data_IF_065214774749
#
_entry.id   IF_065214774749
#
_cell.length_a   1.000
_cell.length_b   1.000
_cell.length_c   1.000
_cell.angle_alpha   90.00
_cell.angle_beta   90.00
_cell.angle_gamma   90.00
#
_symmetry.space_group_name_H-M   'P 1'
#
loop_
_entity.id
_entity.type
_entity.pdbx_description
1 polymer ?
#
# COMPACT_ATOMS: atom_id res chain seq x y z
N UNK A 1 -54.30 56.82 -67.05
CA UNK A 1 -54.55 57.49 -65.74
C UNK A 1 -54.07 55.70 -64.81
N UNK A 2 -52.81 55.46 -64.47
CA UNK A 2 -52.36 54.70 -63.71
C UNK A 2 -53.30 53.99 -62.74
N UNK A 3 -53.55 52.46 -62.77
CA UNK A 3 -54.35 52.05 -61.87
C UNK A 3 -52.89 51.17 -61.34
N UNK A 4 -52.61 51.26 -60.32
CA UNK A 4 -51.39 50.33 -58.98
C UNK A 4 -51.86 49.02 -58.91
N UNK A 5 -51.64 48.17 -58.83
CA UNK A 5 -52.41 46.82 -57.86
C UNK A 5 -51.46 46.77 -56.69
N UNK A 6 -52.48 46.80 -55.86
CA UNK A 6 -52.03 46.83 -54.04
C UNK A 6 -52.40 45.39 -53.79
N UNK A 7 -51.05 44.49 -53.55
CA UNK A 7 -50.62 43.36 -52.70
C UNK A 7 -51.15 42.95 -51.78
N UNK A 8 -51.95 42.84 -51.18
CA UNK A 8 -52.31 42.63 -50.08
C UNK A 8 -52.15 41.23 -49.12
N UNK A 9 -50.91 41.44 -48.35
CA UNK A 9 -50.34 40.63 -48.31
C UNK A 9 -51.36 39.51 -46.64
N UNK A 10 -51.88 38.45 -46.67
CA UNK A 10 -52.66 38.01 -45.94
C UNK A 10 -51.91 37.10 -44.63
N UNK A 11 -51.17 37.35 -43.65
CA UNK A 11 -50.71 36.70 -42.28
C UNK A 11 -51.85 35.94 -42.24
N UNK A 12 -51.76 34.37 -42.67
CA UNK A 12 -52.46 33.43 -41.62
C UNK A 12 -51.68 32.93 -40.47
N UNK A 13 -51.91 32.78 -39.19
CA UNK A 13 -51.94 32.39 -37.89
C UNK A 13 -52.25 31.23 -37.33
N UNK A 14 -51.49 30.09 -37.50
CA UNK A 14 -52.45 28.63 -36.82
C UNK A 14 -52.19 28.30 -35.09
N UNK A 15 -53.00 27.66 -34.61
CA UNK A 15 -52.57 27.70 -33.17
C UNK A 15 -52.56 26.26 -33.66
N UNK A 16 -50.72 25.66 -33.16
CA UNK A 16 -50.80 24.13 -33.04
C UNK A 16 -50.84 23.96 -31.81
N UNK A 17 -51.42 22.76 -30.94
CA UNK A 17 -51.79 22.51 -30.09
C UNK A 17 -50.77 20.94 -30.03
N UNK A 18 -49.95 21.46 -29.09
CA UNK A 18 -49.03 19.77 -28.59
C UNK A 18 -49.70 19.46 -28.05
N UNK A 19 -49.74 17.95 -28.68
CA UNK A 19 -50.88 16.88 -28.01
C UNK A 19 -49.63 15.91 -27.28
N UNK A 20 -49.76 15.77 -26.10
CA UNK A 20 -48.80 14.75 -25.61
C UNK A 20 -49.42 13.43 -25.94
N UNK A 21 -48.35 12.64 -26.67
CA UNK A 21 -48.68 11.60 -27.25
C UNK A 21 -48.86 10.66 -26.22
N UNK A 22 -50.45 9.70 -26.35
CA UNK A 22 -50.80 8.71 -25.27
C UNK A 22 -49.85 7.18 -25.68
N UNK A 23 -49.44 7.48 -26.36
CA UNK A 23 -48.72 5.87 -27.04
C UNK A 23 -47.31 6.15 -27.19
N UNK A 24 -47.00 7.45 -27.05
CA UNK A 24 -44.91 7.92 -26.91
C UNK A 24 -44.50 6.64 -26.03
N UNK A 25 -43.96 5.44 -26.10
CA UNK A 25 -42.79 5.13 -25.18
C UNK A 25 -42.05 5.33 -25.13
N UNK A 26 -41.44 6.43 -23.92
CA UNK A 26 -40.11 7.05 -23.89
C UNK A 26 -39.01 6.27 -24.03
N UNK A 27 -38.29 6.95 -25.50
CA UNK A 27 -37.08 6.23 -26.14
C UNK A 27 -36.20 5.79 -24.94
N UNK A 28 -35.94 4.02 -24.03
CA UNK A 28 -35.27 3.84 -23.24
C UNK A 28 -33.55 4.35 -23.62
N UNK A 29 -33.00 5.22 -23.68
CA UNK A 29 -31.75 5.28 -23.74
C UNK A 29 -30.66 4.44 -22.79
N UNK A 30 -29.82 3.50 -23.01
CA UNK A 30 -28.35 2.84 -22.02
C UNK A 30 -27.57 4.43 -21.52
N UNK A 31 -26.96 4.33 -20.83
CA UNK A 31 -25.73 4.89 -20.47
C UNK A 31 -24.96 4.65 -21.38
N UNK A 32 -24.22 5.87 -22.03
CA UNK A 32 -23.03 5.63 -22.62
C UNK A 32 -21.76 5.06 -22.22
N UNK A 33 -21.64 5.43 -21.21
CA UNK A 33 -20.64 5.02 -19.88
C UNK A 33 -20.36 4.64 -18.87
N UNK A 34 -20.10 3.53 -17.95
CA UNK A 34 -19.97 3.31 -17.20
C UNK A 34 -18.81 2.97 -16.32
N UNK A 35 -17.79 3.94 -15.59
CA UNK A 35 -16.53 3.65 -14.96
C UNK A 35 -16.80 3.63 -13.35
N UNK A 36 -15.45 3.27 -12.86
CA UNK A 36 -15.22 3.21 -11.54
C UNK A 36 -14.15 4.07 -11.45
N UNK A 37 -13.83 5.13 -10.41
CA UNK A 37 -12.51 5.87 -10.01
C UNK A 37 -12.28 4.97 -9.29
N UNK A 38 -10.76 4.45 -9.05
CA UNK A 38 -10.42 3.95 -7.47
C UNK A 38 -9.64 5.10 -7.26
N UNK A 39 -8.84 4.85 -5.68
CA UNK A 39 -7.96 5.48 -5.27
C UNK A 39 -6.73 5.60 -6.07
N UNK A 40 -6.13 7.03 -5.86
CA UNK A 40 -5.42 7.25 -6.79
C UNK A 40 -3.78 6.81 -6.24
N UNK A 41 -3.80 7.11 -4.97
CA UNK A 41 -2.80 6.09 -4.09
C UNK A 41 -2.68 5.10 -3.11
N UNK A 42 -1.78 4.58 -2.70
CA UNK A 42 -1.77 3.62 -1.74
C UNK A 42 -2.33 3.88 -0.48
N UNK A 43 -3.32 3.37 -0.05
CA UNK A 43 -4.12 3.09 1.12
C UNK A 43 -3.30 2.62 2.25
N UNK A 44 -3.23 3.06 3.52
CA UNK A 44 -2.69 2.86 4.61
C UNK A 44 -3.61 1.60 5.56
N UNK A 45 -2.41 0.89 6.15
CA UNK A 45 -3.35 -0.06 6.65
C UNK A 45 -4.74 0.22 8.15
N UNK A 46 -5.11 -0.08 8.46
CA UNK A 46 -6.65 1.06 8.74
C UNK A 46 -7.01 1.96 8.64
N UNK A 47 -6.98 2.65 7.19
CA UNK A 47 -7.44 3.01 6.64
C UNK A 47 -8.63 2.94 5.83
N UNK A 48 -9.15 4.30 4.95
CA UNK A 48 -10.09 3.97 4.22
C UNK A 48 -9.84 4.29 2.71
N UNK A 49 -10.19 3.51 1.59
CA UNK A 49 -10.02 4.17 0.57
C UNK A 49 -11.66 4.32 -0.21
N UNK A 50 -11.49 5.18 -1.38
CA UNK A 50 -12.75 6.05 -1.97
C UNK A 50 -12.99 5.42 -3.00
N UNK A 51 -13.88 4.64 -3.62
CA UNK A 51 -14.42 4.33 -4.79
C UNK A 51 -15.49 5.02 -5.42
N UNK A 52 -15.46 5.33 -6.68
CA UNK A 52 -16.94 6.61 -7.15
C UNK A 52 -16.95 5.96 -8.75
N UNK A 53 -18.67 5.78 -9.02
CA UNK A 53 -18.99 5.19 -9.99
C UNK A 53 -19.04 6.82 -10.68
N UNK A 54 -18.55 6.94 -12.10
CA UNK A 54 -19.27 7.89 -13.00
C UNK A 54 -20.16 7.38 -13.81
N UNK A 55 -21.49 7.44 -14.06
CA UNK A 55 -22.47 7.13 -15.20
C UNK A 55 -22.73 8.33 -16.00
N UNK A 56 -22.61 8.11 -17.03
CA UNK A 56 -22.86 9.49 -18.61
C UNK A 56 -24.12 8.35 -19.28
N UNK A 57 -24.80 9.70 -19.67
CA UNK A 57 -25.97 9.50 -20.65
C UNK A 57 -27.09 8.56 -20.39
N UNK A 58 -28.07 8.35 -21.06
CA UNK A 58 -29.30 7.72 -20.58
C UNK A 58 -30.28 8.26 -20.24
N UNK A 59 -31.49 7.85 -20.39
CA UNK A 59 -32.73 8.74 -19.87
C UNK A 59 -32.98 8.61 -18.57
N UNK A 60 -32.37 7.50 -17.24
CA UNK A 60 -32.76 7.43 -16.43
C UNK A 60 -32.84 8.49 -15.46
N UNK A 61 -33.75 8.63 -14.80
CA UNK A 61 -33.76 9.80 -13.46
C UNK A 61 -33.59 8.96 -12.00
N UNK A 62 -33.57 7.75 -12.28
CA UNK A 62 -33.62 6.71 -10.81
C UNK A 62 -32.46 6.08 -10.99
N UNK A 63 -31.20 6.28 -10.91
CA UNK A 63 -30.16 5.26 -10.94
C UNK A 63 -29.71 4.25 -9.74
N UNK A 64 -29.82 3.40 -9.18
CA UNK A 64 -29.57 2.77 -8.16
C UNK A 64 -27.89 2.55 -8.08
N UNK A 65 -27.41 1.90 -7.05
CA UNK A 65 -25.88 1.24 -6.88
C UNK A 65 -25.62 0.42 -5.49
N UNK A 66 -25.36 -0.94 -6.74
CA UNK A 66 -25.22 -1.80 -5.26
C UNK A 66 -23.62 -2.18 -5.72
N UNK A 67 -23.21 -1.73 -5.04
CA UNK A 67 -21.33 -1.87 -4.51
C UNK A 67 -20.79 -3.57 -3.85
N UNK A 68 -20.20 -4.29 -4.40
CA UNK A 68 -19.58 -5.25 -3.70
C UNK A 68 -17.98 -4.82 -3.88
N UNK A 69 -17.31 -5.60 -2.72
CA UNK A 69 -15.95 -5.49 -2.86
C UNK A 69 -15.22 -6.83 -2.60
N UNK A 70 -14.26 -7.51 -3.28
CA UNK A 70 -13.07 -8.80 -2.92
C UNK A 70 -12.94 -9.16 -1.87
N UNK A 71 -12.29 -8.21 -1.34
CA UNK A 71 -11.86 -7.39 0.16
C UNK A 71 -12.03 -6.25 0.84
N UNK A 72 -11.44 -6.29 2.00
CA UNK A 72 -11.93 -5.08 3.12
C UNK A 72 -13.19 -5.13 3.41
N UNK A 73 -13.73 -3.85 3.81
CA UNK A 73 -15.30 -3.51 4.04
C UNK A 73 -16.19 -2.36 3.69
N UNK A 74 -17.23 -2.33 3.26
CA UNK A 74 -17.58 -0.99 2.65
C UNK A 74 -17.85 -0.10 4.15
N UNK A 75 -17.29 0.73 4.40
CA UNK A 75 -17.85 1.56 5.89
C UNK A 75 -18.79 2.36 5.89
N UNK A 76 -18.97 3.04 4.31
CA UNK A 76 -20.28 3.78 3.86
C UNK A 76 -20.26 4.07 2.40
N UNK A 77 -21.52 4.21 1.93
CA UNK A 77 -21.71 4.74 0.65
C UNK A 77 -22.75 3.94 -0.08
N UNK A 78 -22.69 2.96 0.36
CA UNK A 78 -24.03 1.46 -0.44
C UNK A 78 -25.10 2.28 -0.63
N UNK A 79 -25.65 1.85 -1.42
CA UNK A 79 -27.04 2.51 -2.48
C UNK A 79 -26.05 4.42 -3.18
N UNK A 80 -25.20 4.75 -3.22
CA UNK A 80 -24.71 5.72 -3.74
C UNK A 80 -23.43 5.84 -4.65
N UNK A 81 -23.30 6.43 -5.47
CA UNK A 81 -22.36 6.64 -5.94
C UNK A 81 -20.91 7.02 -5.96
N UNK A 82 -21.23 6.95 -4.44
CA UNK A 82 -19.60 6.87 -3.91
C UNK A 82 -19.39 6.01 -2.47
N UNK A 83 -18.54 4.78 -2.92
CA UNK A 83 -18.14 4.34 -1.29
C UNK A 83 -16.91 4.38 -0.46
N UNK A 84 -16.81 4.26 0.49
CA UNK A 84 -15.64 4.24 1.47
C UNK A 84 -15.53 2.87 2.03
N UNK A 85 -14.68 2.22 1.53
CA UNK A 85 -13.68 0.24 1.99
C UNK A 85 -12.54 1.04 2.82
N UNK A 86 -12.94 0.27 4.02
CA UNK A 86 -11.71 0.08 5.23
C UNK A 86 -10.93 -0.41 4.31
N UNK A 87 -9.29 -0.80 4.93
CA UNK A 87 -8.77 -1.62 4.82
C UNK A 87 -8.29 -2.64 6.37
N UNK A 88 -7.51 -3.42 6.42
CA UNK A 88 -7.18 -3.59 7.28
C UNK A 88 -5.32 -4.87 7.73
N UNK A 89 -4.80 -5.17 8.72
CA UNK A 89 -4.18 -5.66 8.51
C UNK A 89 -3.52 -7.44 7.37
N UNK A 90 -4.89 -7.59 7.45
CA UNK A 90 -4.89 -8.97 6.96
C UNK A 90 -4.81 -9.05 5.49
N UNK A 91 -5.40 -7.62 4.94
CA UNK A 91 -5.21 -7.70 3.57
C UNK A 91 -4.08 -6.67 3.26
N UNK A 92 -2.91 -6.07 4.49
CA UNK A 92 -1.83 -5.39 3.77
C UNK A 92 -1.10 -5.86 2.31
N UNK A 93 -0.46 -5.08 1.84
CA UNK A 93 -0.15 -5.69 0.27
C UNK A 93 -0.47 -6.12 -0.45
N UNK A 94 -1.68 -6.06 -0.52
CA UNK A 94 -2.76 -6.91 -1.52
C UNK A 94 -3.81 -5.59 -2.12
N UNK A 95 -4.78 -6.35 -3.50
CA UNK A 95 -5.44 -4.99 -4.02
C UNK A 95 -6.53 -5.66 -3.67
N UNK A 96 -7.45 -4.04 -3.48
CA UNK A 96 -8.95 -4.59 -3.15
C UNK A 96 -9.56 -3.94 -4.47
N UNK A 97 -10.36 -4.85 -5.35
CA UNK A 97 -10.98 -4.58 -6.23
C UNK A 97 -12.93 -4.49 -5.83
N UNK A 98 -13.47 -3.28 -5.88
CA UNK A 98 -14.47 -2.42 -5.75
C UNK A 98 -15.25 -2.82 -7.16
N UNK A 99 -16.45 -3.56 -7.56
CA UNK A 99 -17.61 -3.55 -8.14
C UNK A 99 -18.65 -3.09 -8.32
N UNK A 100 -19.35 -1.98 -9.11
CA UNK A 100 -20.69 -1.89 -8.65
C UNK A 100 -21.39 -2.19 -9.75
N UNK A 101 -23.07 -2.41 -9.43
CA UNK A 101 -24.29 -2.71 -10.46
C UNK A 101 -24.88 -1.62 -10.70
N UNK A 102 -25.32 -1.14 -11.29
CA UNK A 102 -26.28 0.27 -11.37
C UNK A 102 -27.61 -0.49 -12.09
N UNK A 103 -27.97 -0.49 -11.07
CA UNK A 103 -30.03 -0.60 -11.27
C UNK A 103 -30.28 0.57 -11.60
N UNK A 104 -32.05 0.71 -11.94
CA UNK A 104 -33.00 1.14 -12.78
C UNK A 104 -32.48 2.02 -13.96
N UNK A 105 -31.72 0.90 -14.85
CA UNK A 105 -31.53 0.76 -15.76
C UNK A 105 -32.87 0.59 -16.76
N UNK A 106 -33.10 0.25 -18.13
CA UNK A 106 -33.89 -0.54 -18.63
C UNK A 106 -33.26 -1.50 -19.44
N UNK A 107 -34.37 -2.68 -18.88
CA UNK A 107 -34.29 -4.14 -19.19
C UNK A 107 -33.03 -4.33 -20.79
N UNK A 108 -32.96 -3.54 -21.54
CA UNK A 108 -32.20 -3.82 -23.18
C UNK A 108 -30.94 -3.75 -22.17
N UNK A 109 -30.39 -2.66 -21.13
CA UNK A 109 -29.04 -1.94 -21.27
C UNK A 109 -28.63 -3.51 -20.19
N UNK A 110 -27.68 -3.97 -21.20
CA UNK A 110 -27.37 -5.55 -20.25
C UNK A 110 -25.59 -4.85 -19.56
N UNK A 111 -24.85 -3.96 -20.46
CA UNK A 111 -23.52 -3.36 -19.33
C UNK A 111 -24.33 -2.67 -18.44
N UNK A 112 -24.22 -2.98 -17.15
CA UNK A 112 -24.55 -2.50 -15.56
C UNK A 112 -23.52 -2.43 -15.28
N UNK A 113 -22.30 -2.68 -15.31
CA UNK A 113 -21.31 -3.35 -14.27
C UNK A 113 -20.05 -2.72 -14.81
N UNK A 114 -19.26 -1.66 -13.46
CA UNK A 114 -18.06 -1.40 -13.82
C UNK A 114 -17.46 -1.93 -12.45
N UNK A 115 -15.64 -2.30 -12.46
CA UNK A 115 -14.98 -2.18 -11.26
C UNK A 115 -13.66 -1.16 -11.45
N UNK A 116 -13.02 -0.73 -10.56
CA UNK A 116 -11.78 -0.44 -10.17
C UNK A 116 -11.13 -1.09 -8.86
N UNK A 117 -9.63 -0.96 -8.78
CA UNK A 117 -8.87 -1.13 -8.00
C UNK A 117 -8.06 -0.58 -7.32
N UNK A 118 -7.81 -0.66 -5.63
CA UNK A 118 -6.90 0.32 -4.99
C UNK A 118 -5.74 -1.02 -4.18
N UNK A 119 -5.25 0.00 -4.69
CA UNK A 119 -3.49 -1.04 -3.25
C UNK A 119 -3.52 -0.64 -2.11
N UNK A 120 -3.36 -1.61 -1.19
CA UNK A 120 -3.31 -1.53 0.01
C UNK A 120 -1.74 -1.30 0.50
N UNK A 121 -1.19 -0.81 1.24
CA UNK A 121 0.15 -0.74 1.93
C UNK A 121 0.77 -2.29 2.15
N UNK A 122 1.91 -2.49 1.60
CA UNK A 122 2.52 -3.50 2.52
C UNK A 122 2.38 -3.40 3.58
N UNK A 123 2.96 -4.48 4.89
CA UNK A 123 3.17 -4.11 6.04
C UNK A 123 4.89 -4.78 5.47
N UNK A 124 5.40 -3.21 6.18
CA UNK A 124 7.00 -3.22 6.38
C UNK A 124 7.48 -4.59 7.13
N UNK A 125 8.16 -5.68 6.93
CA UNK A 125 8.69 -6.72 7.88
C UNK A 125 9.85 -5.85 8.51
N UNK A 126 9.81 -5.27 9.90
CA UNK A 126 10.90 -5.41 10.48
C UNK A 126 11.89 -6.03 10.07
N UNK A 127 13.23 -5.52 9.52
CA UNK A 127 14.31 -6.01 9.22
C UNK A 127 14.39 -6.68 11.06
N UNK A 128 15.22 -7.60 11.24
CA UNK A 128 15.09 -8.64 12.14
C UNK A 128 17.02 -9.03 12.83
N UNK A 129 17.53 -9.04 13.30
CA UNK A 129 19.03 -9.16 13.90
C UNK A 129 19.30 -10.62 13.87
N UNK A 130 20.35 -11.20 13.19
CA UNK A 130 21.01 -12.15 12.97
C UNK A 130 22.70 -12.66 13.30
N UNK A 131 22.24 -13.56 13.95
CA UNK A 131 23.47 -13.98 14.61
C UNK A 131 24.91 -14.58 13.38
N UNK A 132 25.64 -13.79 13.47
CA UNK A 132 26.86 -14.05 12.02
C UNK A 132 27.76 -14.80 12.53
N UNK A 133 28.45 -15.13 13.69
CA UNK A 133 29.26 -16.21 14.34
C UNK A 133 28.96 -16.74 15.82
N UNK A 134 29.52 -17.26 16.02
CA UNK A 134 30.03 -17.92 17.60
C UNK A 134 31.28 -18.75 17.75
N UNK A 135 31.43 -18.25 19.26
CA UNK A 135 33.02 -19.26 19.38
C UNK A 135 33.58 -19.02 20.49
N UNK A 136 34.35 -19.58 21.36
CA UNK A 136 34.70 -20.08 22.43
C UNK A 136 35.84 -18.73 22.35
N UNK A 137 37.12 -19.13 23.80
CA UNK A 137 38.08 -18.33 23.46
C UNK A 137 38.86 -18.66 22.33
N UNK A 138 39.54 -17.45 21.78
CA UNK A 138 40.49 -17.65 20.42
C UNK A 138 41.94 -17.04 21.06
N UNK A 139 42.73 -16.86 20.28
CA UNK A 139 44.12 -16.35 20.01
C UNK A 139 43.76 -15.09 19.18
N UNK A 140 44.53 -14.34 19.18
CA UNK A 140 44.60 -13.19 18.44
C UNK A 140 44.51 -12.75 17.33
N UNK A 141 45.07 -14.24 16.36
CA UNK A 141 45.03 -14.28 14.97
C UNK A 141 44.31 -14.52 14.45
N UNK A 142 43.69 -15.83 15.26
CA UNK A 142 42.22 -16.85 14.59
C UNK A 142 40.82 -15.50 14.88
N UNK A 143 41.04 -14.75 15.95
CA UNK A 143 40.05 -13.60 15.83
C UNK A 143 39.88 -12.73 14.76
N UNK A 144 41.01 -12.27 14.63
CA UNK A 144 41.20 -11.18 13.22
C UNK A 144 40.54 -11.79 12.00
N UNK A 145 40.46 -13.35 11.33
CA UNK A 145 39.76 -14.21 10.55
C UNK A 145 38.51 -14.09 10.74
N UNK A 146 37.54 -14.25 12.25
CA UNK A 146 36.70 -14.30 12.25
C UNK A 146 35.83 -13.17 11.72
N UNK A 147 36.74 -12.11 12.41
CA UNK A 147 36.22 -10.25 12.73
C UNK A 147 36.15 -10.24 11.25
N UNK A 148 36.90 -10.73 10.14
CA UNK A 148 36.76 -10.09 8.35
C UNK A 148 35.67 -10.46 7.94
N UNK A 149 34.94 -11.80 8.66
CA UNK A 149 33.60 -11.99 7.67
C UNK A 149 32.76 -10.44 7.94
N UNK A 150 32.84 -10.37 9.34
CA UNK A 150 32.03 -8.95 10.29
C UNK A 150 32.30 -7.92 9.45
N UNK A 151 33.32 -7.95 8.93
CA UNK A 151 34.04 -6.34 8.05
C UNK A 151 32.88 -6.47 6.65
N UNK A 152 32.89 -8.00 5.89
CA UNK A 152 32.10 -8.24 4.73
C UNK A 152 30.66 -7.77 5.09
N UNK A 153 30.04 -8.46 6.27
CA UNK A 153 28.70 -7.61 6.33
C UNK A 153 28.38 -6.25 6.78
N UNK A 154 29.31 -5.67 6.98
CA UNK A 154 29.05 -4.44 7.92
C UNK A 154 29.50 -3.34 6.00
N UNK A 155 30.09 -4.14 5.34
CA UNK A 155 30.05 -3.51 4.02
C UNK A 155 29.02 -3.63 3.18
N UNK A 156 28.00 -4.43 3.08
CA UNK A 156 27.20 -5.20 2.57
C UNK A 156 26.13 -4.38 2.94
N UNK A 157 25.75 -4.08 4.50
CA UNK A 157 24.74 -2.84 4.83
C UNK A 157 25.84 -1.83 5.50
N UNK A 158 25.92 -0.55 4.81
CA UNK A 158 26.34 0.13 5.69
C UNK A 158 25.83 0.86 6.61
N UNK A 159 24.25 0.43 7.16
CA UNK A 159 23.76 1.25 8.45
C UNK A 159 23.57 0.00 9.38
N UNK A 160 23.79 -1.24 9.09
CA UNK A 160 23.41 -1.93 10.02
C UNK A 160 24.83 -1.94 11.68
N UNK A 161 24.72 -2.12 12.40
CA UNK A 161 25.17 -2.04 13.92
C UNK A 161 25.72 -3.49 14.23
N UNK A 162 27.07 -4.18 14.48
CA UNK A 162 27.22 -5.38 14.45
C UNK A 162 27.08 -4.96 16.77
N UNK A 163 26.39 -6.43 17.19
CA UNK A 163 27.04 -6.63 18.43
C UNK A 163 28.24 -7.88 18.76
N UNK A 164 28.77 -7.70 19.73
CA UNK A 164 29.99 -8.38 19.81
C UNK A 164 29.32 -8.68 21.43
N UNK A 165 29.17 -9.72 21.61
CA UNK A 165 28.65 -10.37 22.98
C UNK A 165 29.25 -11.15 23.51
N UNK A 166 30.17 -10.58 24.62
CA UNK A 166 31.11 -11.75 25.42
C UNK A 166 30.77 -12.13 26.42
N UNK A 167 30.46 -13.61 26.85
CA UNK A 167 29.65 -14.15 28.10
C UNK A 167 30.97 -15.12 28.87
N UNK A 168 30.73 -14.47 30.09
CA UNK A 168 31.55 -15.42 31.13
C UNK A 168 32.00 -14.38 32.09
N UNK A 169 33.14 -14.29 32.57
CA UNK A 169 33.81 -13.45 33.67
C UNK A 169 35.22 -13.72 34.37
N UNK A 170 35.87 -12.96 34.89
CA UNK A 170 36.95 -12.62 35.13
C UNK A 170 38.10 -12.36 34.33
N UNK A 171 39.26 -12.91 34.51
CA UNK A 171 40.64 -12.59 33.73
C UNK A 171 40.89 -12.92 32.01
N UNK A 172 40.04 -14.02 31.73
CA UNK A 172 39.87 -14.61 30.65
C UNK A 172 38.73 -13.78 29.64
N UNK A 173 37.87 -13.48 30.18
CA UNK A 173 36.78 -12.32 29.15
C UNK A 173 37.57 -11.29 29.34
N UNK A 174 38.10 -10.57 30.27
CA UNK A 174 38.89 -9.43 30.07
C UNK A 174 39.68 -9.68 28.79
N UNK A 175 40.62 -10.42 28.41
CA UNK A 175 41.08 -10.77 27.81
C UNK A 175 41.40 -11.02 26.26
N UNK A 176 39.84 -11.67 26.20
CA UNK A 176 39.25 -11.97 25.16
C UNK A 176 38.08 -10.57 24.58
N UNK A 177 37.87 -10.02 25.29
CA UNK A 177 37.77 -8.33 25.14
C UNK A 177 38.82 -7.13 24.65
N UNK A 178 40.19 -7.42 24.92
CA UNK A 178 40.81 -6.62 24.91
C UNK A 178 41.47 -7.51 23.25
N UNK A 179 41.67 -8.54 23.10
CA UNK A 179 42.10 -9.18 21.61
C UNK A 179 41.05 -8.91 20.29
N UNK A 180 39.61 -8.52 21.36
CA UNK A 180 38.43 -8.16 20.34
C UNK A 180 38.47 -6.58 20.13
N UNK A 181 39.29 -5.74 20.73
CA UNK A 181 38.97 -4.75 20.38
C UNK A 181 40.48 -4.37 19.57
N UNK A 182 41.35 -5.00 19.77
CA UNK A 182 42.57 -5.03 19.13
C UNK A 182 42.48 -5.39 17.76
N UNK A 183 41.92 -6.16 17.18
CA UNK A 183 41.29 -6.75 16.24
C UNK A 183 40.24 -6.13 15.31
N UNK A 184 39.72 -5.82 15.93
CA UNK A 184 38.40 -4.10 15.32
C UNK A 184 39.43 -3.32 14.75
N UNK A 185 40.36 -2.57 15.61
CA UNK A 185 41.54 -1.69 15.16
C UNK A 185 42.59 -2.09 14.07
N UNK A 186 42.99 -2.96 13.93
CA UNK A 186 43.83 -4.05 13.66
C UNK A 186 42.96 -3.93 11.81
N UNK A 187 41.56 -4.66 11.85
CA UNK A 187 40.88 -4.61 10.42
C UNK A 187 40.99 -3.41 10.10
N UNK A 188 40.70 -1.98 10.78
CA UNK A 188 40.15 -0.67 10.24
C UNK A 188 38.73 -0.69 10.55
N UNK A 189 37.95 -1.61 11.24
CA UNK A 189 36.54 -1.60 11.06
C UNK A 189 36.26 -0.45 11.72
N UNK A 190 34.82 0.50 11.65
CA UNK A 190 34.10 1.23 12.02
C UNK A 190 33.70 1.20 13.48
N UNK A 191 34.28 1.39 14.35
CA UNK A 191 34.00 1.58 15.81
C UNK A 191 32.62 2.18 16.20
N UNK A 192 32.05 2.95 15.79
CA UNK A 192 30.87 3.39 15.91
C UNK A 192 29.96 2.63 15.55
N UNK A 193 30.40 2.20 14.58
CA UNK A 193 29.27 0.98 14.15
C UNK A 193 29.52 -0.68 14.87
N UNK A 194 30.19 -0.77 16.46
CA UNK A 194 30.63 -2.02 16.99
C UNK A 194 29.74 -1.39 18.41
N UNK A 195 29.07 -2.18 19.00
CA UNK A 195 28.78 -2.39 20.40
C UNK A 195 29.05 -3.70 20.83
N UNK A 196 30.04 -3.72 21.74
CA UNK A 196 30.95 -4.69 22.57
C UNK A 196 29.86 -4.97 23.91
N UNK A 197 28.84 -6.01 24.31
CA UNK A 197 28.37 -6.09 25.10
C UNK A 197 28.75 -7.24 26.27
N UNK A 198 27.95 -6.85 27.32
CA UNK A 198 28.65 -8.17 28.07
C UNK A 198 27.40 -9.35 27.94
N UNK A 199 27.79 -10.74 27.98
CA UNK A 199 26.48 -11.17 27.93
C UNK A 199 26.73 -12.05 28.89
N UNK A 200 26.05 -13.43 29.17
CA UNK A 200 25.96 -13.72 31.15
C UNK A 200 27.30 -14.70 30.87
N UNK A 201 27.41 -13.82 32.76
CA UNK A 201 28.31 -14.05 33.33
C UNK A 201 28.32 -15.28 34.11
N UNK A 202 27.96 -16.30 34.06
CA UNK A 202 27.91 -17.12 34.48
C UNK A 202 28.13 -18.04 33.35
N UNK A 203 28.11 -17.90 31.80
CA UNK A 203 28.02 -18.92 30.89
C UNK A 203 29.96 -18.88 30.99
N UNK A 204 30.32 -20.18 30.31
CA UNK A 204 31.94 -20.20 29.73
C UNK A 204 32.21 -18.90 28.76
N UNK A 205 33.06 -18.37 28.95
CA UNK A 205 34.01 -17.21 28.13
C UNK A 205 33.86 -17.70 26.79
N UNK A 206 33.09 -17.01 25.81
CA UNK A 206 32.72 -17.43 24.66
C UNK A 206 32.34 -15.93 24.03
N UNK A 207 32.27 -15.53 22.56
CA UNK A 207 32.01 -14.81 21.79
C UNK A 207 30.56 -15.16 20.80
N UNK A 208 29.58 -14.38 21.06
CA UNK A 208 28.70 -14.55 19.69
C UNK A 208 28.64 -12.78 19.48
N UNK A 209 28.63 -12.61 17.88
CA UNK A 209 28.46 -12.03 16.90
C UNK A 209 27.11 -11.62 16.10
N UNK A 210 26.34 -10.42 16.25
CA UNK A 210 25.16 -9.99 15.84
C UNK A 210 25.13 -9.14 14.50
N UNK A 211 24.82 -9.35 13.60
CA UNK A 211 24.23 -8.26 13.00
C UNK A 211 22.79 -7.96 12.56
N UNK A 212 22.63 -6.36 13.31
CA UNK A 212 21.62 -6.04 13.89
C UNK A 212 21.45 -4.71 12.66
N UNK A 213 20.27 -4.45 11.45
CA UNK A 213 20.61 -3.17 10.48
C UNK A 213 19.70 -2.68 11.00
N UNK A 214 19.37 -1.23 10.34
CA UNK A 214 18.84 -0.22 10.83
C UNK A 214 17.30 -0.67 10.94
N UNK A 215 16.61 -0.28 11.96
CA UNK A 215 15.33 -0.57 12.27
C UNK A 215 15.15 -1.87 12.91
N UNK A 216 15.86 -2.87 12.91
CA UNK A 216 15.74 -4.33 13.84
C UNK A 216 15.92 -3.85 15.44
N UNK A 217 15.35 -4.41 16.28
CA UNK A 217 15.57 -4.62 17.78
C UNK A 217 17.24 -5.15 17.90
N UNK A 218 17.98 -4.44 18.99
CA UNK A 218 18.81 -5.23 19.30
C UNK A 218 18.66 -6.65 19.72
N UNK A 219 20.13 -7.66 19.76
CA UNK A 219 19.75 -8.86 20.27
C UNK A 219 20.02 -8.93 21.86
N UNK A 220 18.84 -9.65 22.42
CA UNK A 220 18.80 -10.02 23.43
C UNK A 220 20.03 -11.14 24.27
#
# INVERSE_FOLDING_TARGET
MTMVADFAVKTQTQTITVVECPDCIPVCECPTSITVTGPSAVTLINDSMTFTANVSGGTQNNTTFNWTVDKGTITSGQGTSTISVATNADIAGQTVTATVQVGGLCDQCTQNTASSTGEVQAEEKKPISRQLDEFGPLQADDLKVRLQNLQVELSNDPTATAYVITSGSGRAKTRQVNNIRTAIRFLRLDESRIRIVDGDASAPVGTVIWITPAGAEPPQ
#
